data_IF_766580532851
#
_entry.id   IF_766580532851
#
_cell.length_a   1.000
_cell.length_b   1.000
_cell.length_c   1.000
_cell.angle_alpha   90.00
_cell.angle_beta   90.00
_cell.angle_gamma   90.00
#
_symmetry.space_group_name_H-M   'P 1'
#
loop_
_entity.id
_entity.type
_entity.pdbx_description
1 polymer ?
#
# COMPACT_ATOMS: atom_id res chain seq x y z
N UNK A 1 -56.36 4.86 -29.04
CA UNK A 1 -55.22 5.92 -28.23
C UNK A 1 -54.50 5.80 -26.76
N UNK A 2 -53.47 4.99 -27.39
CA UNK A 2 -52.77 3.95 -25.94
C UNK A 2 -51.26 5.15 -25.85
N UNK A 3 -51.09 6.06 -24.74
CA UNK A 3 -50.12 6.62 -24.46
C UNK A 3 -49.01 5.75 -24.26
N UNK A 4 -47.32 6.21 -24.80
CA UNK A 4 -46.19 5.43 -24.55
C UNK A 4 -46.07 5.89 -23.14
N UNK A 5 -45.36 4.97 -22.40
CA UNK A 5 -44.94 5.22 -20.70
C UNK A 5 -43.31 5.08 -21.06
N UNK A 6 -42.80 6.46 -20.87
CA UNK A 6 -41.30 6.45 -21.00
C UNK A 6 -40.66 5.69 -19.92
N UNK A 7 -40.03 4.74 -20.13
CA UNK A 7 -38.84 4.18 -18.72
C UNK A 7 -37.80 5.05 -19.08
N UNK A 8 -37.50 5.86 -17.84
CA UNK A 8 -36.42 6.50 -17.48
C UNK A 8 -35.39 5.71 -17.22
N UNK A 9 -34.63 4.90 -17.56
CA UNK A 9 -33.45 4.15 -17.07
C UNK A 9 -32.43 5.31 -16.94
N UNK A 10 -32.01 5.43 -15.14
CA UNK A 10 -31.00 6.28 -14.64
C UNK A 10 -29.82 5.44 -15.05
N UNK A 11 -29.17 6.51 -15.79
CA UNK A 11 -27.66 6.01 -16.31
C UNK A 11 -26.93 5.61 -15.21
N UNK A 12 -26.19 4.23 -14.54
CA UNK A 12 -25.43 3.87 -13.87
C UNK A 12 -24.28 4.31 -14.04
N UNK A 13 -24.19 5.51 -13.55
CA UNK A 13 -22.52 6.29 -13.54
C UNK A 13 -21.78 5.40 -13.03
N UNK A 14 -20.77 4.36 -13.71
CA UNK A 14 -19.66 3.71 -13.31
C UNK A 14 -18.38 4.84 -12.96
N UNK A 15 -18.61 5.52 -11.75
CA UNK A 15 -17.77 6.87 -11.82
C UNK A 15 -15.98 5.80 -11.68
N UNK A 16 -15.55 6.24 -12.58
CA UNK A 16 -13.84 5.83 -12.59
C UNK A 16 -13.00 5.92 -10.79
N UNK A 17 -13.40 4.82 -10.23
CA UNK A 17 -12.58 4.83 -9.06
C UNK A 17 -10.87 5.57 -9.22
N UNK A 18 -11.27 6.99 -9.03
CA UNK A 18 -10.08 7.49 -8.78
C UNK A 18 -9.75 8.32 -7.58
N UNK A 19 -9.09 8.21 -7.00
CA UNK A 19 -7.97 8.94 -5.83
C UNK A 19 -7.15 10.08 -6.21
N UNK A 20 -6.88 11.03 -5.18
CA UNK A 20 -6.24 12.31 -5.63
C UNK A 20 -5.29 11.84 -4.26
N UNK A 21 -3.84 12.03 -4.46
CA UNK A 21 -2.26 12.41 -3.50
C UNK A 21 -2.23 13.28 -3.33
N UNK A 22 -2.58 13.84 -1.94
CA UNK A 22 -2.19 15.23 -1.36
C UNK A 22 -0.35 14.92 -0.50
N UNK A 23 0.35 15.69 -1.31
CA UNK A 23 1.71 15.23 -0.10
C UNK A 23 1.44 15.92 1.45
N UNK A 24 2.08 14.99 1.97
CA UNK A 24 2.26 14.99 3.40
C UNK A 24 2.93 15.92 3.89
N UNK A 25 2.38 16.90 5.07
CA UNK A 25 3.45 17.88 5.53
C UNK A 25 3.37 17.16 7.34
N UNK A 26 4.36 16.56 7.61
CA UNK A 26 5.36 15.80 9.21
C UNK A 26 5.38 16.96 9.89
N UNK A 27 5.78 18.29 9.75
CA UNK A 27 5.73 19.34 10.30
C UNK A 27 4.53 19.45 10.94
N UNK A 28 3.76 19.80 10.44
CA UNK A 28 2.15 20.16 10.41
C UNK A 28 1.76 19.21 12.03
N UNK A 29 1.71 19.20 13.17
CA UNK A 29 1.40 18.40 13.92
C UNK A 29 -0.31 17.64 13.93
N UNK A 30 -1.17 18.23 12.92
CA UNK A 30 -2.72 17.93 12.95
C UNK A 30 -1.98 16.65 11.96
N UNK A 31 -1.24 16.70 10.83
CA UNK A 31 -1.13 15.69 10.04
C UNK A 31 -0.30 14.44 11.01
N UNK A 32 1.15 14.93 11.35
CA UNK A 32 1.53 14.04 12.43
C UNK A 32 0.76 13.02 13.16
N UNK A 33 -0.04 13.91 14.12
CA UNK A 33 -0.86 12.85 14.91
C UNK A 33 -2.23 12.00 14.41
N UNK A 34 -2.48 12.32 12.65
CA UNK A 34 -3.42 11.68 12.15
C UNK A 34 -2.52 10.25 11.58
N UNK A 35 -1.22 10.89 10.86
CA UNK A 35 -0.79 9.34 10.71
C UNK A 35 -0.66 8.25 12.05
N UNK A 36 0.47 8.97 12.92
CA UNK A 36 0.29 8.27 14.21
C UNK A 36 -0.84 7.12 14.52
N UNK A 37 -2.00 7.98 14.38
CA UNK A 37 -3.40 7.27 14.68
C UNK A 37 -3.37 6.07 13.79
N UNK A 38 -3.46 6.35 12.28
CA UNK A 38 -3.61 5.36 11.18
C UNK A 38 -2.68 3.80 11.62
N UNK A 39 -1.13 4.67 11.75
CA UNK A 39 0.10 3.46 12.23
C UNK A 39 -0.82 2.65 13.26
N UNK A 40 -1.37 2.97 14.25
CA UNK A 40 -1.42 2.32 15.17
C UNK A 40 -2.65 1.44 15.17
N UNK A 41 -3.53 1.94 14.16
CA UNK A 41 -5.12 1.10 13.44
C UNK A 41 -4.13 0.17 12.58
N UNK A 42 -2.86 0.38 11.64
CA UNK A 42 -2.11 -0.72 10.82
C UNK A 42 -1.63 -1.59 11.89
N UNK A 43 -0.92 -1.21 13.19
CA UNK A 43 -0.59 -2.36 13.85
C UNK A 43 0.86 -2.37 12.95
N UNK A 44 1.28 -1.49 12.69
CA UNK A 44 3.49 -1.67 12.56
C UNK A 44 3.32 -0.20 12.36
N UNK A 45 5.02 0.10 12.82
CA UNK A 45 5.66 1.29 12.55
C UNK A 45 4.85 2.09 13.12
N UNK A 46 4.40 2.04 14.19
CA UNK A 46 3.09 2.75 15.20
C UNK A 46 3.66 3.78 16.47
N UNK A 47 5.00 3.85 16.43
CA UNK A 47 5.43 4.88 17.17
C UNK A 47 5.96 6.58 16.77
N UNK A 48 5.87 7.40 17.44
CA UNK A 48 6.26 8.19 16.91
C UNK A 48 7.84 8.89 16.92
N UNK A 49 8.60 8.01 16.89
CA UNK A 49 9.73 7.72 16.63
C UNK A 49 9.99 7.78 15.66
N UNK A 50 9.45 6.60 14.48
CA UNK A 50 9.55 6.18 13.43
C UNK A 50 8.84 7.01 12.71
N UNK A 51 7.58 7.66 12.51
CA UNK A 51 7.11 8.75 12.01
C UNK A 51 8.29 9.59 11.77
N UNK A 52 8.89 10.41 12.96
CA UNK A 52 10.03 11.13 13.68
C UNK A 52 10.93 11.26 12.19
N UNK A 53 11.42 9.18 12.16
CA UNK A 53 12.77 9.35 10.81
C UNK A 53 11.44 9.92 9.44
N UNK A 54 10.39 8.97 9.63
CA UNK A 54 9.63 9.77 8.42
C UNK A 54 10.00 10.85 7.59
N UNK A 55 9.74 11.94 8.57
CA UNK A 55 9.41 13.27 8.63
C UNK A 55 11.04 14.09 8.48
N UNK A 56 12.30 13.06 8.57
CA UNK A 56 13.38 13.28 8.23
C UNK A 56 13.51 12.96 6.70
N UNK A 57 13.13 12.03 6.62
CA UNK A 57 13.00 11.43 5.38
C UNK A 57 12.91 11.88 4.30
N UNK A 58 11.55 12.49 4.42
CA UNK A 58 11.05 13.33 3.28
C UNK A 58 11.46 14.79 3.55
N UNK A 59 12.44 14.98 4.51
CA UNK A 59 13.50 16.44 4.31
C UNK A 59 14.15 16.50 3.51
N UNK A 60 14.60 14.94 3.84
CA UNK A 60 15.71 14.48 2.72
C UNK A 60 15.32 14.16 1.22
N UNK A 61 14.20 14.51 0.66
CA UNK A 61 14.01 13.91 -0.20
C UNK A 61 14.08 12.26 -0.54
N UNK A 62 14.23 11.68 -0.12
CA UNK A 62 14.61 10.04 -0.14
C UNK A 62 13.05 9.82 -0.42
N UNK A 63 12.09 9.80 0.22
CA UNK A 63 10.82 9.53 0.42
C UNK A 63 9.88 10.26 0.25
N UNK A 64 8.36 10.39 -0.13
CA UNK A 64 7.48 10.71 -0.79
C UNK A 64 6.48 10.58 -0.08
N UNK A 65 5.70 10.94 1.11
CA UNK A 65 4.39 10.66 2.18
C UNK A 65 3.27 11.32 1.13
N UNK A 66 2.13 10.26 0.81
CA UNK A 66 1.27 11.05 0.19
C UNK A 66 -0.02 10.68 1.25
N UNK A 67 -0.82 11.50 1.49
CA UNK A 67 -2.35 11.16 1.92
C UNK A 67 -3.17 10.78 1.13
N UNK A 68 -4.17 9.43 0.74
CA UNK A 68 -4.91 9.33 -0.09
C UNK A 68 -6.27 9.42 0.45
N UNK A 69 -7.00 10.49 -0.95
CA UNK A 69 -7.65 11.28 -0.49
C UNK A 69 -9.13 10.95 -1.82
N UNK A 70 -9.82 9.94 -1.34
CA UNK A 70 -11.52 9.86 -1.91
C UNK A 70 -12.10 11.13 -2.89
N UNK A 71 -12.48 10.89 -3.79
CA UNK A 71 -12.65 12.07 -4.67
C UNK A 71 -14.01 12.77 -4.20
N UNK A 72 -15.15 12.18 -3.18
CA UNK A 72 -16.18 12.47 -2.63
C UNK A 72 -15.70 13.53 -1.44
N UNK A 73 -14.61 13.58 -1.06
CA UNK A 73 -13.98 14.56 0.13
C UNK A 73 -13.08 15.38 -0.23
N UNK A 74 -13.29 15.48 -1.59
CA UNK A 74 -12.75 16.43 -2.62
C UNK A 74 -13.43 18.19 -2.27
N UNK A 75 -14.37 18.03 -2.52
CA UNK A 75 -15.27 19.47 -2.98
C UNK A 75 -16.19 20.18 -2.02
N UNK A 76 -16.58 19.25 -0.67
CA UNK A 76 -17.05 19.58 0.13
C UNK A 76 -16.80 19.36 1.69
N UNK A 77 -16.16 20.28 2.53
CA UNK A 77 -16.24 20.44 3.54
C UNK A 77 -15.63 19.14 4.68
N UNK A 78 -14.79 18.59 4.50
CA UNK A 78 -14.10 17.59 5.32
C UNK A 78 -12.67 18.20 5.86
N UNK A 79 -12.07 19.02 6.63
CA UNK A 79 -11.10 19.26 7.00
C UNK A 79 -10.00 18.55 6.98
N UNK A 80 -8.60 18.58 6.84
CA UNK A 80 -7.63 17.89 7.58
C UNK A 80 -7.99 17.75 9.05
N UNK A 81 -8.07 16.66 9.89
CA UNK A 81 -7.85 15.30 8.98
C UNK A 81 -8.73 14.15 8.54
N UNK A 82 -10.23 14.71 8.59
CA UNK A 82 -11.45 13.87 8.38
C UNK A 82 -11.33 13.44 6.78
N UNK A 83 -10.60 14.07 5.92
CA UNK A 83 -10.50 13.94 4.71
C UNK A 83 -9.63 12.49 4.36
N UNK A 84 -8.72 12.41 5.04
CA UNK A 84 -7.43 11.40 4.85
C UNK A 84 -8.14 10.25 5.02
N UNK A 85 -8.09 9.42 3.96
CA UNK A 85 -8.99 7.67 3.99
C UNK A 85 -7.90 6.95 3.89
N UNK A 86 -6.56 7.31 3.64
CA UNK A 86 -5.07 6.57 4.13
C UNK A 86 -4.33 6.98 3.99
N UNK A 87 -3.28 6.68 3.89
CA UNK A 87 -1.59 7.44 3.38
C UNK A 87 -1.04 5.96 2.42
N UNK A 88 0.30 6.29 1.67
CA UNK A 88 0.77 5.60 0.70
C UNK A 88 2.41 6.36 0.89
N UNK A 89 3.30 5.68 0.33
CA UNK A 89 4.84 6.06 0.37
C UNK A 89 5.34 5.63 -0.67
N UNK A 90 6.07 6.13 -1.38
CA UNK A 90 7.00 5.97 -2.18
C UNK A 90 8.58 6.60 -1.76
N UNK A 91 9.46 5.69 -2.32
CA UNK A 91 11.04 5.65 -1.98
C UNK A 91 11.87 5.36 -3.18
N UNK A 92 12.59 6.42 -2.92
CA UNK A 92 13.76 6.64 -4.29
C UNK A 92 14.55 5.28 -3.76
N UNK A 93 14.64 4.77 -4.99
CA UNK A 93 15.65 3.48 -5.31
C UNK A 93 16.52 3.48 -6.90
N UNK A 94 17.67 2.50 -6.74
CA UNK A 94 18.03 2.27 -7.79
C UNK A 94 18.09 0.98 -8.31
N UNK A 95 18.22 0.52 -8.98
CA UNK A 95 18.64 -0.98 -9.91
C UNK A 95 19.54 -1.01 -10.87
N UNK A 96 20.66 -2.14 -10.88
CA UNK A 96 21.00 -2.56 -12.06
C UNK A 96 20.52 -3.45 -12.77
N UNK A 97 20.68 -2.89 -13.80
CA UNK A 97 19.72 -3.37 -15.51
C UNK A 97 21.17 -3.24 -16.50
N UNK A 98 21.82 -4.77 -16.87
CA UNK A 98 22.25 -5.10 -18.08
C UNK A 98 23.48 -3.77 -17.36
N UNK A 99 24.11 -4.20 -16.38
CA UNK A 99 25.55 -3.34 -15.63
C UNK A 99 24.96 -1.61 -15.90
N UNK A 100 23.62 -1.07 -16.15
CA UNK A 100 23.60 0.01 -15.87
C UNK A 100 22.46 0.58 -14.53
N UNK A 101 22.73 1.39 -13.75
CA UNK A 101 22.17 2.11 -12.74
C UNK A 101 20.97 2.51 -13.55
N UNK A 102 19.93 2.46 -13.07
CA UNK A 102 18.39 2.78 -12.82
C UNK A 102 17.67 3.22 -12.24
N UNK A 103 17.06 4.45 -11.95
CA UNK A 103 16.20 5.03 -11.15
C UNK A 103 14.83 4.29 -10.77
N UNK A 104 14.94 3.59 -9.76
CA UNK A 104 13.67 2.87 -9.66
C UNK A 104 12.60 3.63 -8.49
N UNK A 105 11.12 3.10 -8.25
CA UNK A 105 10.53 4.17 -6.92
C UNK A 105 9.97 2.45 -6.30
N UNK A 106 9.69 2.49 -5.24
CA UNK A 106 9.41 1.42 -3.86
C UNK A 106 8.21 1.78 -3.46
N UNK A 107 7.36 1.10 -3.55
CA UNK A 107 5.98 1.53 -3.02
C UNK A 107 6.05 0.66 -1.38
N UNK A 108 6.23 1.93 -0.56
CA UNK A 108 5.27 0.94 0.67
C UNK A 108 4.42 1.88 1.43
N UNK A 109 4.35 1.66 3.15
CA UNK A 109 3.18 2.18 3.92
C UNK A 109 1.83 2.64 3.12
N UNK A 110 1.61 1.59 2.74
CA UNK A 110 0.00 1.54 1.90
C UNK A 110 -1.11 1.32 2.91
N UNK A 111 -1.27 1.99 3.11
CA UNK A 111 -2.72 1.37 4.39
C UNK A 111 -4.04 2.52 3.99
N UNK A 112 -5.03 1.93 4.17
CA UNK A 112 -6.22 2.28 4.13
C UNK A 112 -6.87 2.27 5.57
N UNK A 113 -7.90 3.46 5.69
CA UNK A 113 -8.62 3.05 6.40
C UNK A 113 -9.83 2.16 6.75
N UNK A 114 -10.34 1.00 7.68
CA UNK A 114 -11.14 -0.29 7.50
C UNK A 114 -12.28 0.40 6.76
N UNK A 115 -12.99 1.42 7.05
CA UNK A 115 -14.46 2.13 6.31
C UNK A 115 -13.86 2.58 4.58
N UNK A 116 -13.22 2.68 4.62
CA UNK A 116 -13.09 2.70 3.27
C UNK A 116 -12.19 1.71 2.09
N UNK A 117 -11.56 0.37 2.91
CA UNK A 117 -11.24 -0.55 2.29
C UNK A 117 -12.09 -1.04 1.04
N UNK A 118 -13.76 -0.69 0.74
CA UNK A 118 -14.28 -1.15 0.00
C UNK A 118 -14.60 -0.06 -1.72
N UNK A 119 -14.50 -1.06 -2.91
CA UNK A 119 -14.73 0.47 -3.88
C UNK A 119 -13.40 0.96 -4.39
N UNK A 120 -11.88 -0.09 -4.13
CA UNK A 120 -11.51 0.16 -5.25
C UNK A 120 -10.40 1.17 -4.82
N UNK A 121 -10.59 1.68 -3.78
CA UNK A 121 -9.70 3.57 -3.56
C UNK A 121 -8.25 3.09 -3.51
N UNK A 122 -7.46 1.87 -2.47
CA UNK A 122 -6.03 1.31 -2.58
C UNK A 122 -6.02 0.93 -4.32
N UNK A 123 -6.72 0.27 -4.85
CA UNK A 123 -5.94 0.31 -6.43
C UNK A 123 -5.82 1.67 -6.84
N UNK A 124 -6.69 2.44 -6.91
CA UNK A 124 -6.45 3.60 -7.30
C UNK A 124 -5.31 4.44 -7.00
N UNK A 125 -5.23 4.96 -5.37
CA UNK A 125 -3.77 5.20 -4.92
C UNK A 125 -2.63 4.97 -5.49
N UNK A 126 -2.52 3.71 -5.79
CA UNK A 126 -1.38 3.18 -6.46
C UNK A 126 -1.14 3.51 -7.67
N UNK A 127 -2.52 3.30 -8.69
CA UNK A 127 -2.16 3.73 -9.94
C UNK A 127 -1.77 5.61 -9.92
N UNK A 128 -2.19 6.07 -8.98
CA UNK A 128 -2.16 7.96 -8.84
C UNK A 128 -0.61 7.69 -8.41
N UNK A 129 0.03 6.54 -7.44
CA UNK A 129 1.56 6.53 -7.07
C UNK A 129 2.32 6.37 -8.21
N UNK A 130 1.63 4.96 -9.32
CA UNK A 130 2.76 5.38 -10.28
C UNK A 130 2.59 6.25 -11.76
N UNK A 131 1.73 7.16 -11.46
CA UNK A 131 2.06 8.32 -12.43
C UNK A 131 2.85 9.50 -11.50
N UNK A 132 2.53 9.85 -10.13
CA UNK A 132 3.50 10.94 -10.03
C UNK A 132 4.77 10.43 -10.13
N UNK A 133 5.23 8.49 -9.80
CA UNK A 133 6.40 8.33 -10.02
C UNK A 133 7.36 8.65 -11.33
N UNK A 134 6.11 9.15 -12.42
CA UNK A 134 7.36 9.50 -13.90
C UNK A 134 7.02 10.70 -14.02
N UNK A 135 6.79 11.80 -13.23
CA UNK A 135 6.17 13.07 -13.06
C UNK A 135 7.07 14.15 -12.33
N UNK A 136 7.69 14.89 -12.66
CA UNK A 136 7.91 15.99 -11.42
C UNK A 136 6.85 15.96 -10.53
N UNK A 137 7.18 16.73 -9.48
CA UNK A 137 7.87 16.88 -8.72
C UNK A 137 8.87 15.67 -7.95
N UNK A 138 8.02 14.73 -7.75
CA UNK A 138 8.19 13.26 -7.02
C UNK A 138 9.13 12.32 -8.09
N UNK A 139 8.84 12.83 -9.56
CA UNK A 139 9.76 11.22 -10.37
C UNK A 139 10.07 11.89 -11.75
N UNK A 140 10.27 11.26 -12.81
CA UNK A 140 10.69 11.51 -13.85
C UNK A 140 10.51 10.13 -14.70
N UNK A 141 10.57 10.89 -16.14
CA UNK A 141 10.52 10.08 -17.58
C UNK A 141 11.04 9.10 -17.37
N UNK A 142 12.33 9.26 -16.82
CA UNK A 142 13.28 7.76 -16.36
C UNK A 142 12.92 6.69 -15.84
N UNK A 143 11.82 6.96 -14.67
CA UNK A 143 11.55 5.51 -13.56
C UNK A 143 10.68 4.96 -14.83
N UNK A 144 11.07 3.75 -15.19
CA UNK A 144 10.38 2.86 -15.91
C UNK A 144 9.65 1.99 -15.26
N UNK A 145 9.94 1.75 -13.47
CA UNK A 145 9.97 0.62 -13.06
C UNK A 145 9.24 1.00 -11.87
N UNK A 146 8.35 0.36 -10.92
CA UNK A 146 8.22 0.44 -9.37
C UNK A 146 8.32 -1.18 -8.91
N UNK A 147 8.86 -0.71 -7.49
CA UNK A 147 8.80 -1.88 -7.00
C UNK A 147 8.35 -2.18 -5.50
N UNK A 148 8.18 -3.38 -5.20
CA UNK A 148 7.25 -3.39 -3.44
C UNK A 148 7.25 -4.69 -2.84
N UNK A 149 7.49 -5.25 -1.58
CA UNK A 149 7.60 -5.98 -0.79
C UNK A 149 5.96 -6.17 -0.04
N UNK A 150 5.65 -7.83 -0.49
CA UNK A 150 4.82 -8.22 0.36
C UNK A 150 4.65 -9.49 0.69
N UNK A 151 4.18 -10.24 2.28
CA UNK A 151 4.16 -11.50 3.13
C UNK A 151 4.03 -12.38 1.20
N UNK A 152 4.93 -13.32 1.49
CA UNK A 152 4.34 -14.90 0.40
C UNK A 152 3.41 -14.99 0.85
N UNK A 153 2.36 -15.18 -0.63
CA UNK A 153 1.34 -15.77 -0.26
C UNK A 153 1.03 -17.60 -0.02
N UNK A 154 2.50 -17.96 -0.11
CA UNK A 154 1.94 -19.76 0.44
C UNK A 154 1.70 -19.81 1.60
N UNK A 155 2.08 -18.70 2.97
CA UNK A 155 1.47 -18.97 4.32
C UNK A 155 -0.39 -18.77 4.14
N UNK A 156 -0.22 -18.60 3.23
CA UNK A 156 -2.05 -18.64 3.10
C UNK A 156 -2.77 -19.85 1.67
N UNK A 157 -1.88 -20.04 1.08
CA UNK A 157 -2.30 -21.79 0.17
C UNK A 157 -1.86 -22.77 0.66
N UNK A 158 -0.50 -22.92 1.06
CA UNK A 158 -0.21 -23.97 1.58
C UNK A 158 -0.49 -24.17 3.12
N UNK A 159 -1.04 -25.42 3.42
CA UNK A 159 -1.55 -26.13 4.17
C UNK A 159 -0.66 -26.64 5.27
N UNK A 160 0.86 -26.58 4.55
CA UNK A 160 1.25 -27.58 5.65
C UNK A 160 1.63 -26.54 7.28
N UNK A 161 2.19 -27.28 8.35
CA UNK A 161 3.13 -26.38 9.45
C UNK A 161 3.87 -25.35 9.50
N UNK A 162 4.67 -25.46 8.57
CA UNK A 162 5.90 -24.70 8.35
C UNK A 162 5.18 -23.16 7.56
N UNK A 163 4.34 -23.10 6.52
CA UNK A 163 3.23 -22.27 6.15
C UNK A 163 2.27 -21.78 6.65
N UNK A 164 0.77 -22.36 6.75
CA UNK A 164 -0.16 -22.06 6.88
C UNK A 164 -0.30 -22.08 8.70
N UNK A 165 0.43 -23.65 9.26
CA UNK A 165 0.42 -23.45 10.55
C UNK A 165 1.34 -22.12 11.49
N UNK A 166 2.32 -22.16 10.94
CA UNK A 166 2.94 -20.81 11.12
C UNK A 166 2.04 -19.67 11.23
N UNK A 167 1.43 -19.17 10.16
CA UNK A 167 1.00 -18.26 9.68
C UNK A 167 -0.71 -17.94 10.86
N UNK A 168 -1.28 -18.61 10.97
CA UNK A 168 -2.34 -19.21 11.56
C UNK A 168 -1.62 -19.04 13.62
N UNK A 169 -0.50 -19.61 13.63
CA UNK A 169 -0.26 -19.28 14.77
C UNK A 169 0.14 -17.22 14.93
N UNK A 170 0.80 -16.78 14.29
CA UNK A 170 0.80 -15.18 14.72
C UNK A 170 -0.23 -14.67 14.10
N UNK A 171 -1.03 -15.00 13.61
CA UNK A 171 -2.26 -14.23 12.85
C UNK A 171 -2.99 -14.29 14.37
N UNK A 172 -3.21 -15.27 14.57
CA UNK A 172 -3.91 -16.00 16.32
C UNK A 172 -3.49 -15.47 17.42
N UNK A 173 -2.14 -15.26 17.51
CA UNK A 173 -1.56 -14.22 19.05
C UNK A 173 -2.02 -12.48 18.79
N UNK A 174 -1.96 -12.20 16.90
CA UNK A 174 -2.01 -10.92 16.95
C UNK A 174 -3.18 -10.52 16.89
N UNK A 175 -4.27 -10.93 16.83
CA UNK A 175 -6.07 -11.28 16.80
C UNK A 175 -6.41 -10.73 15.51
N UNK A 176 -5.39 -11.21 14.46
CA UNK A 176 -5.78 -10.76 13.12
C UNK A 176 -6.53 -11.95 12.07
N UNK A 177 -7.36 -11.39 11.41
CA UNK A 177 -7.91 -12.45 10.55
C UNK A 177 -6.91 -12.43 9.27
N UNK A 178 -6.66 -14.24 8.94
CA UNK A 178 -6.18 -14.49 7.89
C UNK A 178 -7.06 -14.46 6.59
N UNK A 179 -6.30 -13.59 5.65
CA UNK A 179 -6.30 -13.60 4.22
C UNK A 179 -7.14 -15.02 3.49
N UNK A 180 -8.04 -14.79 3.00
CA UNK A 180 -8.77 -16.07 2.31
C UNK A 180 -7.39 -16.19 0.92
N UNK A 181 -7.15 -17.52 0.52
CA UNK A 181 -6.30 -17.93 -0.81
C UNK A 181 -7.24 -16.99 -1.60
N UNK A 182 -5.78 -16.34 -2.83
CA UNK A 182 -6.42 -15.79 -3.74
C UNK A 182 -6.46 -14.09 -3.34
N UNK A 183 -6.72 -14.13 -1.83
CA UNK A 183 -7.00 -12.78 -1.64
C UNK A 183 -5.83 -11.70 -0.64
N UNK A 184 -4.17 -12.46 -0.79
CA UNK A 184 -3.67 -11.70 -0.08
C UNK A 184 -2.73 -10.84 -0.39
N UNK A 185 -1.81 -10.01 0.21
CA UNK A 185 -1.24 -9.08 -0.47
C UNK A 185 -0.38 -8.80 -2.25
N UNK A 186 0.31 -9.96 -1.91
CA UNK A 186 0.75 -10.50 -3.22
C UNK A 186 -0.08 -10.92 -4.69
N UNK A 187 -1.49 -11.67 -4.35
CA UNK A 187 -2.23 -11.54 -5.25
C UNK A 187 -2.74 -10.38 -5.86
N UNK A 188 -2.84 -9.62 -4.61
CA UNK A 188 -3.55 -7.96 -4.82
C UNK A 188 -2.91 -7.42 -5.84
N UNK A 189 -1.62 -6.88 -5.57
CA UNK A 189 -0.38 -6.45 -6.70
C UNK A 189 -0.53 -7.51 -7.67
N UNK A 190 -0.33 -8.69 -7.99
CA UNK A 190 -0.40 -9.34 -9.07
C UNK A 190 -1.34 -8.98 -10.28
N UNK A 191 -2.84 -9.10 -9.20
CA UNK A 191 -3.70 -8.20 -10.07
C UNK A 191 -3.82 -6.90 -11.39
N UNK A 192 -2.84 -6.10 -10.07
CA UNK A 192 -2.18 -4.55 -10.80
C UNK A 192 -0.78 -5.25 -11.97
N UNK A 193 -0.73 -6.00 -12.46
CA UNK A 193 0.50 -5.97 -13.31
C UNK A 193 2.12 -6.19 -12.20
N UNK A 194 2.30 -6.44 -11.41
CA UNK A 194 2.94 -6.64 -10.16
C UNK A 194 3.35 -7.99 -10.79
N UNK A 195 4.77 -8.62 -10.57
CA UNK A 195 5.55 -9.92 -11.29
C UNK A 195 6.57 -9.99 -10.37
N UNK A 196 6.76 -11.15 -9.38
CA UNK A 196 7.25 -11.48 -8.15
C UNK A 196 9.04 -11.72 -9.40
N UNK A 197 9.70 -11.18 -8.35
CA UNK A 197 11.10 -11.44 -9.13
C UNK A 197 12.37 -11.93 -7.67
N UNK A 198 11.85 -11.82 -6.84
CA UNK A 198 12.71 -12.52 -5.67
C UNK A 198 12.14 -12.77 -4.31
N UNK A 199 12.61 -13.27 -3.45
CA UNK A 199 12.12 -13.88 -2.30
C UNK A 199 12.98 -13.81 -0.83
N UNK A 200 12.79 -13.50 -0.36
CA UNK A 200 13.76 -13.45 1.04
C UNK A 200 12.73 -13.17 2.43
N UNK A 201 13.98 -14.50 3.45
CA UNK A 201 13.25 -14.07 4.93
C UNK A 201 13.52 -12.92 5.63
N UNK A 202 12.52 -11.88 6.11
CA UNK A 202 12.50 -10.50 6.27
C UNK A 202 12.06 -10.45 7.66
N UNK A 203 10.61 -10.83 8.02
CA UNK A 203 9.90 -9.98 9.36
C UNK A 203 9.89 -10.89 10.47
N UNK A 204 10.26 -10.33 11.26
CA UNK A 204 10.61 -11.17 12.43
C UNK A 204 8.96 -11.84 13.03
N UNK A 205 8.89 -13.11 13.53
CA UNK A 205 7.67 -13.24 13.88
C UNK A 205 7.53 -13.44 15.61
N UNK A 206 8.17 -13.82 15.81
CA UNK A 206 8.39 -14.02 17.43
C UNK A 206 8.11 -15.03 17.64
N UNK A 207 7.97 -15.96 16.73
CA UNK A 207 8.30 -17.42 17.03
C UNK A 207 9.65 -17.90 16.87
N UNK A 208 10.05 -19.02 17.58
CA UNK A 208 11.58 -19.71 17.64
C UNK A 208 11.38 -21.03 17.02
N UNK A 209 12.50 -21.38 16.57
CA UNK A 209 12.59 -22.80 15.92
C UNK A 209 13.68 -23.47 16.92
N UNK A 210 13.76 -25.15 17.54
CA UNK A 210 14.02 -25.86 18.34
C UNK A 210 15.43 -25.24 18.95
N UNK A 211 16.25 -25.12 18.06
CA UNK A 211 17.73 -24.34 17.29
C UNK A 211 17.59 -23.02 18.25
N UNK A 212 16.76 -22.16 18.85
CA UNK A 212 16.91 -20.45 19.03
C UNK A 212 16.57 -19.81 17.31
N UNK A 213 16.57 -20.23 16.45
CA UNK A 213 16.63 -19.23 15.65
C UNK A 213 15.23 -18.39 15.37
N UNK A 214 15.06 -17.36 15.12
CA UNK A 214 13.87 -16.95 14.90
C UNK A 214 13.45 -16.88 13.59
N UNK A 215 12.21 -17.99 13.51
CA UNK A 215 10.99 -17.76 12.43
C UNK A 215 10.80 -16.01 11.49
N UNK A 216 11.20 -16.54 10.66
CA UNK A 216 10.96 -15.09 9.92
C UNK A 216 9.89 -15.16 8.48
N UNK A 217 8.71 -14.29 8.32
CA UNK A 217 8.19 -14.35 7.19
C UNK A 217 9.20 -13.98 5.87
N UNK A 218 8.62 -14.93 4.95
CA UNK A 218 9.11 -14.99 4.02
C UNK A 218 8.39 -13.74 3.06
N UNK A 219 9.43 -12.26 2.71
CA UNK A 219 9.06 -11.28 2.07
C UNK A 219 8.85 -11.76 0.58
N UNK A 220 8.26 -11.37 -0.48
CA UNK A 220 8.16 -11.28 -1.85
C UNK A 220 8.23 -10.39 -2.07
N UNK A 221 9.43 -9.88 -3.66
CA UNK A 221 9.83 -8.86 -4.01
C UNK A 221 8.99 -8.62 -5.35
N UNK A 222 8.69 -7.43 -5.75
CA UNK A 222 7.62 -7.38 -6.81
C UNK A 222 7.85 -6.24 -7.32
N UNK A 223 7.60 -6.37 -8.87
CA UNK A 223 8.15 -5.61 -9.81
C UNK A 223 7.00 -5.13 -10.83
N UNK A 224 6.64 -3.62 -11.25
CA UNK A 224 5.94 -3.30 -12.28
C UNK A 224 6.41 -2.78 -13.51
N UNK A 225 6.56 -2.72 -14.33
CA UNK A 225 6.96 -1.83 -15.62
C UNK A 225 5.71 -0.98 -16.19
N UNK A 226 6.66 0.60 -15.62
CA UNK A 226 5.44 1.63 -16.17
C UNK A 226 5.57 2.00 -17.52
N UNK A 227 4.18 1.77 -17.85
CA UNK A 227 3.83 1.84 -19.67
C UNK A 227 3.32 3.46 -19.66
#
# INVERSE_FOLDING_TARGET
MATPTTNNESATTTGQNTSVLEPMDLHNTVQFDELLRQRVLCGWDSTASVLEGWRDAIDAGTHDFFWVVPPDLLPHQSAPPQRYAGHICMVNQTETVDGTLRPTRHVCELFILPEHRRGGLGKAAVRALEACARAEPYGSSDVKRMTLNAISKRYFEDESEEWMGLAKKVYGKLGLEMPTRGHTNEDWYNRMGYVKYAEQEAYPTGEYRADGTEYKFVSVSLRKELV
#
